data_IF_244380098535
#
_entry.id   IF_244380098535
#
_cell.length_a   1.000
_cell.length_b   1.000
_cell.length_c   1.000
_cell.angle_alpha   90.00
_cell.angle_beta   90.00
_cell.angle_gamma   90.00
#
_symmetry.space_group_name_H-M   'P 1'
#
loop_
_entity.id
_entity.type
_entity.pdbx_description
1 polymer ?
#
# COMPACT_ATOMS: atom_id res chain seq x y z
N UNK A 1 29.26 22.56 14.08
CA UNK A 1 28.17 22.73 13.66
C UNK A 1 26.91 21.54 13.56
N UNK A 2 26.43 21.40 14.56
CA UNK A 2 25.11 19.93 14.50
C UNK A 2 24.30 20.61 13.75
N UNK A 3 23.60 19.34 13.11
CA UNK A 3 22.48 19.48 12.25
C UNK A 3 21.77 19.13 13.01
N UNK A 4 20.32 20.25 12.88
CA UNK A 4 19.47 20.19 13.77
C UNK A 4 18.53 18.50 13.58
N UNK A 5 17.76 17.94 14.18
CA UNK A 5 17.10 16.94 14.32
C UNK A 5 15.91 17.04 13.15
N UNK A 6 14.99 17.99 12.84
CA UNK A 6 14.73 18.40 11.99
C UNK A 6 15.77 17.86 10.66
N UNK A 7 16.50 17.95 10.37
CA UNK A 7 17.30 18.02 9.54
C UNK A 7 17.58 16.57 8.80
N UNK A 8 18.09 16.34 9.50
CA UNK A 8 18.45 14.51 10.15
C UNK A 8 17.33 13.66 8.95
N UNK A 9 16.02 14.13 10.07
CA UNK A 9 14.34 13.36 9.67
C UNK A 9 14.39 13.39 7.80
N UNK A 10 14.71 14.98 6.85
CA UNK A 10 14.50 15.19 6.25
C UNK A 10 15.38 14.89 4.93
N UNK A 11 16.69 14.79 5.25
CA UNK A 11 17.69 14.67 4.42
C UNK A 11 18.21 13.00 4.54
N UNK A 12 17.92 12.49 5.72
CA UNK A 12 18.28 10.88 5.86
C UNK A 12 18.43 10.22 5.04
N UNK A 13 16.85 9.82 4.95
CA UNK A 13 16.36 9.28 3.19
C UNK A 13 17.25 9.29 2.33
N UNK A 14 17.42 10.42 1.70
CA UNK A 14 18.06 10.79 0.17
C UNK A 14 19.48 10.43 0.65
N UNK A 15 20.21 10.69 1.81
CA UNK A 15 21.43 10.36 1.75
C UNK A 15 21.64 8.30 1.71
N UNK A 16 20.39 8.10 2.02
CA UNK A 16 20.83 6.07 2.69
C UNK A 16 20.58 6.06 1.01
N UNK A 17 19.90 6.82 0.73
CA UNK A 17 19.22 6.46 -1.13
C UNK A 17 20.62 6.17 -1.61
N UNK A 18 21.36 7.01 -2.01
CA UNK A 18 22.33 7.37 -2.35
C UNK A 18 23.57 6.20 -2.73
N UNK A 19 23.43 5.12 -1.30
CA UNK A 19 23.84 3.87 -0.88
C UNK A 19 23.43 2.78 -1.18
N UNK A 20 22.11 3.08 -1.40
CA UNK A 20 21.67 1.77 -1.25
C UNK A 20 21.51 0.86 -2.44
N UNK A 21 21.58 -0.14 -2.39
CA UNK A 21 20.70 -1.43 -3.83
C UNK A 21 19.89 -1.75 -3.98
N UNK A 22 19.31 -1.55 -2.37
CA UNK A 22 17.55 -2.12 -2.63
C UNK A 22 16.64 -1.34 -1.65
N UNK A 23 15.33 -0.84 -2.18
CA UNK A 23 14.90 0.01 -1.24
C UNK A 23 13.52 -0.88 -0.61
N UNK A 24 13.35 -0.69 0.85
CA UNK A 24 12.12 -1.35 1.57
C UNK A 24 11.28 -0.23 1.73
N UNK A 25 9.92 -0.59 0.77
CA UNK A 25 9.03 0.12 1.47
C UNK A 25 8.36 -0.26 2.73
N UNK A 26 7.89 0.26 3.32
CA UNK A 26 6.69 -0.56 4.50
C UNK A 26 5.60 0.71 4.90
N UNK A 27 4.97 0.01 4.46
CA UNK A 27 3.25 0.34 4.50
C UNK A 27 2.63 -0.62 6.21
N UNK A 28 1.98 0.33 6.56
CA UNK A 28 1.19 -0.22 7.66
C UNK A 28 -0.23 -0.40 6.94
N UNK A 29 -0.25 -2.03 7.52
CA UNK A 29 -1.82 -2.41 7.18
C UNK A 29 -2.87 -2.07 7.67
N UNK A 30 -3.03 -1.15 8.88
CA UNK A 30 -3.95 -0.29 9.40
C UNK A 30 -4.16 0.74 9.29
N UNK A 31 -3.36 0.90 8.31
CA UNK A 31 -3.30 2.53 7.86
C UNK A 31 -4.94 2.69 6.76
N UNK A 32 -5.64 3.36 7.10
CA UNK A 32 -7.06 3.66 6.20
C UNK A 32 -6.64 4.18 4.55
N UNK A 33 -5.58 4.21 3.94
CA UNK A 33 -5.08 4.71 2.85
C UNK A 33 -4.34 3.49 2.21
N UNK A 34 -5.04 3.03 0.79
CA UNK A 34 -4.23 2.10 0.06
C UNK A 34 -3.58 2.78 -0.93
N UNK A 35 -2.93 3.44 -0.96
CA UNK A 35 -1.68 4.41 -1.76
C UNK A 35 -0.62 4.70 -0.78
N UNK A 36 0.57 4.46 -1.62
CA UNK A 36 1.40 4.90 -1.83
C UNK A 36 1.39 6.30 -1.43
N UNK A 37 2.20 7.02 -0.23
CA UNK A 37 2.57 8.25 -0.10
C UNK A 37 3.25 9.04 -1.05
N UNK A 38 3.07 10.35 -1.76
CA UNK A 38 3.47 10.72 -2.95
C UNK A 38 5.04 11.22 -2.62
N UNK A 39 5.32 11.25 -1.44
CA UNK A 39 6.83 11.66 -1.57
C UNK A 39 7.74 9.97 -1.31
N UNK A 40 7.32 9.12 -1.35
CA UNK A 40 7.78 8.15 -1.60
C UNK A 40 7.76 7.20 -2.73
N UNK A 41 6.40 7.26 -3.14
CA UNK A 41 6.64 7.68 -4.75
C UNK A 41 7.56 8.63 -5.63
N UNK A 42 7.51 9.49 -5.15
CA UNK A 42 8.25 10.78 -5.84
C UNK A 42 9.66 10.06 -5.77
N UNK A 43 10.44 9.68 -4.37
CA UNK A 43 11.78 9.50 -3.88
C UNK A 43 12.07 7.63 -5.05
N UNK A 44 10.92 7.17 -5.18
CA UNK A 44 11.14 5.37 -5.61
C UNK A 44 11.32 5.95 -7.57
N UNK A 45 10.53 6.96 -7.86
CA UNK A 45 10.80 7.45 -9.22
C UNK A 45 12.28 7.87 -9.33
N UNK A 46 13.19 8.59 -8.77
CA UNK A 46 14.02 9.54 -9.00
C UNK A 46 14.90 8.28 -9.04
N UNK A 47 15.11 7.16 -8.33
CA UNK A 47 16.02 6.46 -8.12
C UNK A 47 15.43 5.22 -8.38
N UNK A 48 14.69 4.81 -9.69
CA UNK A 48 14.22 3.56 -10.47
C UNK A 48 15.01 2.83 -10.93
N UNK A 49 16.73 2.74 -11.22
CA UNK A 49 17.44 2.12 -10.97
C UNK A 49 17.44 0.98 -9.99
N UNK A 50 17.08 1.57 -8.92
CA UNK A 50 17.22 0.75 -7.25
C UNK A 50 15.88 -0.17 -7.23
N UNK A 51 16.08 -1.88 -7.20
CA UNK A 51 14.80 -2.90 -6.74
C UNK A 51 14.48 -2.14 -5.56
N UNK A 52 12.77 -2.12 -5.79
CA UNK A 52 12.11 -2.05 -4.14
C UNK A 52 11.38 -3.21 -3.97
N UNK A 53 11.49 -3.28 -2.67
CA UNK A 53 10.27 -4.57 -2.17
C UNK A 53 9.25 -3.89 -1.47
N UNK A 54 7.95 -4.15 -1.49
CA UNK A 54 6.68 -3.36 -0.78
C UNK A 54 6.68 -4.15 0.62
N UNK A 55 6.86 -3.84 1.92
CA UNK A 55 6.90 -4.62 2.82
C UNK A 55 5.24 -4.15 3.35
N UNK A 56 4.34 -5.04 3.75
CA UNK A 56 3.17 -4.98 4.36
C UNK A 56 3.50 -4.93 5.98
N UNK A 57 3.17 -4.37 6.35
CA UNK A 57 4.07 -4.23 8.63
C UNK A 57 2.64 -4.17 9.30
N UNK A 58 2.33 -4.57 10.23
CA UNK A 58 1.24 -4.51 11.65
C UNK A 58 -0.04 -5.70 11.07
N UNK A 59 0.35 -6.73 9.93
CA UNK A 59 -0.48 -8.09 9.28
C UNK A 59 -1.21 -8.82 10.57
N UNK A 60 -0.74 -8.65 12.00
CA UNK A 60 -1.08 -9.18 13.01
C UNK A 60 -2.92 -8.39 13.22
N UNK A 61 -2.19 -7.11 12.88
CA UNK A 61 -4.15 -6.32 13.14
C UNK A 61 -4.98 -6.10 12.51
N UNK A 62 -4.28 -7.28 11.04
CA UNK A 62 -5.84 -7.12 10.31
C UNK A 62 -6.45 -8.61 10.58
N UNK A 63 -7.98 -8.23 10.51
CA UNK A 63 -8.85 -8.93 11.21
C UNK A 63 -9.08 -9.98 9.64
N UNK A 64 -9.25 -9.69 8.89
CA UNK A 64 -9.29 -10.67 7.40
C UNK A 64 -7.99 -10.94 6.47
N UNK A 65 -7.82 -12.19 6.41
CA UNK A 65 -7.02 -12.07 5.28
C UNK A 65 -6.58 -11.93 3.39
N UNK A 66 -7.74 -11.96 3.72
CA UNK A 66 -8.49 -10.92 2.28
C UNK A 66 -8.28 -9.88 1.76
N UNK A 67 -7.65 -8.70 2.94
CA UNK A 67 -7.92 -7.40 2.98
C UNK A 67 -6.41 -7.29 2.66
N UNK A 68 -5.89 -7.95 2.85
CA UNK A 68 -4.16 -8.03 2.71
C UNK A 68 -3.87 -8.48 1.03
N UNK A 69 -4.30 -9.13 0.50
CA UNK A 69 -4.73 -9.46 -0.55
C UNK A 69 -5.05 -8.35 -1.92
N UNK A 70 -5.89 -7.48 -1.05
CA UNK A 70 -6.53 -6.83 -1.99
C UNK A 70 -5.73 -5.88 -1.94
N UNK A 71 -5.21 -4.94 -0.57
CA UNK A 71 -4.51 -4.03 -0.60
C UNK A 71 -2.70 -4.65 -1.36
N UNK A 72 -2.58 -5.55 -1.06
CA UNK A 72 -1.70 -5.35 -1.97
C UNK A 72 -1.71 -5.17 -3.22
N UNK A 73 -2.69 -6.19 -4.02
CA UNK A 73 -2.97 -6.04 -5.17
C UNK A 73 -3.34 -4.06 -5.81
N UNK A 74 -3.65 -2.99 -4.62
CA UNK A 74 -4.36 -2.01 -5.22
C UNK A 74 -2.71 -1.37 -5.27
N UNK A 75 -1.82 -1.35 -4.15
CA UNK A 75 -0.32 -0.97 -4.13
C UNK A 75 0.36 -0.96 -5.12
N UNK A 76 0.32 -2.34 -5.81
CA UNK A 76 1.54 -3.08 -6.66
C UNK A 76 0.67 -2.61 -7.99
N UNK A 77 -0.42 -2.26 -8.17
CA UNK A 77 -1.73 -2.06 -9.62
C UNK A 77 -1.57 -3.58 -10.29
N UNK A 78 -1.69 -4.68 -9.27
CA UNK A 78 -1.72 -5.79 -10.31
C UNK A 78 -0.72 -6.65 -10.07
N UNK A 79 0.26 -6.42 -10.02
CA UNK A 79 1.75 -6.32 -10.64
C UNK A 79 2.79 -6.39 -9.99
N UNK A 80 3.44 -7.46 -9.64
CA UNK A 80 4.58 -7.64 -8.86
C UNK A 80 6.11 -8.36 -9.53
N UNK A 81 7.24 -7.82 -9.98
CA UNK A 81 8.40 -7.95 -10.86
C UNK A 81 8.06 -7.76 -12.06
N UNK A 82 7.15 -6.72 -12.24
CA UNK A 82 6.91 -7.00 -13.66
C UNK A 82 5.82 -8.16 -14.42
N UNK A 83 5.55 -9.09 -13.52
CA UNK A 83 4.38 -9.96 -14.00
C UNK A 83 2.96 -9.96 -12.78
N UNK A 84 2.16 -9.96 -14.11
CA UNK A 84 0.49 -10.23 -12.60
C UNK A 84 0.48 -10.96 -11.38
N UNK A 85 0.15 -10.47 -10.39
CA UNK A 85 0.00 -11.22 -9.46
C UNK A 85 -1.49 -12.72 -10.09
N UNK A 86 -0.60 -14.01 -9.78
CA UNK A 86 -1.73 -15.04 -9.88
C UNK A 86 -2.80 -15.01 -8.91
N UNK A 87 -3.76 -15.26 -8.46
CA UNK A 87 -4.49 -15.45 -7.60
C UNK A 87 -5.37 -17.23 -7.73
N UNK A 88 -4.41 -17.88 -7.12
CA UNK A 88 -4.91 -19.15 -6.87
C UNK A 88 -5.99 -19.23 -5.17
N UNK A 89 -7.55 -19.42 -6.34
CA UNK A 89 -8.53 -20.04 -5.51
C UNK A 89 -8.14 -21.29 -4.68
N UNK A 90 -7.98 -21.33 -3.77
CA UNK A 90 -8.04 -22.89 -2.97
C UNK A 90 -9.36 -22.72 -1.73
N UNK A 91 -10.17 -23.68 -2.09
CA UNK A 91 -11.25 -24.12 -1.46
C UNK A 91 -10.62 -24.84 -0.19
N UNK A 92 -11.22 -23.82 1.20
CA UNK A 92 -10.71 -24.71 2.46
C UNK A 92 -11.90 -24.98 2.97
N UNK A 93 -11.71 -26.51 2.90
CA UNK A 93 -13.07 -27.60 3.33
C UNK A 93 -13.99 -27.51 2.63
N UNK A 94 -14.90 -28.54 3.38
CA UNK A 94 -16.28 -29.10 2.64
C UNK A 94 -17.79 -27.78 2.79
N UNK A 95 -16.84 -26.59 2.75
CA UNK A 95 -18.29 -25.35 2.69
C UNK A 95 -17.38 -24.43 1.91
N UNK A 96 -17.81 -24.52 0.54
CA UNK A 96 -16.78 -23.48 -0.38
C UNK A 96 -17.35 -22.07 -0.53
N UNK A 97 -17.12 -21.40 0.82
CA UNK A 97 -17.18 -19.63 -0.05
C UNK A 97 -16.55 -19.22 -0.89
N UNK A 98 -16.66 -19.19 -1.68
CA UNK A 98 -15.67 -18.07 -2.96
C UNK A 98 -15.05 -17.21 -2.56
N UNK A 99 -13.30 -17.07 -2.42
CA UNK A 99 -12.75 -15.98 -2.29
C UNK A 99 -12.94 -14.86 -3.11
N UNK A 100 -14.28 -14.68 -3.93
CA UNK A 100 -14.68 -13.63 -4.83
C UNK A 100 -15.31 -12.90 -4.41
N UNK A 101 -15.88 -12.94 -3.23
CA UNK A 101 -16.77 -11.82 -2.14
C UNK A 101 -16.31 -10.86 -1.53
N UNK A 102 -14.88 -10.48 -1.37
CA UNK A 102 -14.04 -10.03 -0.88
C UNK A 102 -13.76 -8.71 -1.68
N UNK A 103 -14.69 -8.14 -1.33
CA UNK A 103 -15.02 -6.97 -1.42
C UNK A 103 -14.53 -5.88 0.13
N UNK A 104 -13.63 -4.70 -0.26
CA UNK A 104 -13.16 -3.75 1.06
C UNK A 104 -13.84 -2.96 1.74
N UNK A 105 -15.45 -2.66 0.85
CA UNK A 105 -16.79 -2.40 0.81
C UNK A 105 -17.81 -2.90 0.58
N UNK A 106 -18.59 -3.01 2.26
CA UNK A 106 -19.66 -3.44 2.49
C UNK A 106 -20.63 -2.04 0.63
N UNK A 107 -21.72 -3.13 0.05
CA UNK A 107 -22.13 -2.33 -0.93
C UNK A 107 -23.47 -1.45 0.15
N UNK A 108 -23.24 -1.17 1.18
CA UNK A 108 -24.47 -0.40 2.10
C UNK A 108 -23.55 1.14 2.49
N UNK A 109 -21.89 1.30 1.66
CA UNK A 109 -21.09 2.11 1.83
C UNK A 109 -21.48 3.24 0.70
N UNK A 110 -22.16 2.37 -0.26
CA UNK A 110 -22.20 3.32 -1.86
C UNK A 110 -23.04 4.59 -1.78
N UNK A 111 -24.05 4.27 -0.99
CA UNK A 111 -24.82 5.16 -0.19
C UNK A 111 -24.32 6.50 0.18
N UNK A 112 -23.42 6.30 1.51
CA UNK A 112 -22.50 7.47 1.84
C UNK A 112 -21.48 8.22 0.32
N UNK A 113 -21.38 8.00 -0.20
CA UNK A 113 -20.62 8.06 -1.74
C UNK A 113 -20.81 9.16 -2.41
N UNK A 114 -22.13 9.83 -2.42
CA UNK A 114 -22.40 10.98 -3.26
C UNK A 114 -22.03 12.44 -1.82
N UNK A 115 -22.19 12.01 -0.78
CA UNK A 115 -22.23 12.94 0.38
C UNK A 115 -20.50 12.97 0.71
N UNK A 116 -19.90 12.08 0.54
CA UNK A 116 -18.59 11.62 1.18
C UNK A 116 -17.98 12.17 -0.14
N UNK A 117 -17.86 11.93 -1.80
CA UNK A 117 -17.25 12.51 -2.64
C UNK A 117 -17.77 14.35 -3.13
N UNK A 118 -18.79 14.58 -2.29
CA UNK A 118 -19.03 15.90 -2.35
C UNK A 118 -18.32 16.32 -1.50
N UNK A 119 -18.40 16.32 -0.06
CA UNK A 119 -17.41 16.87 1.34
C UNK A 119 -15.59 17.12 0.36
N UNK A 120 -15.08 16.38 -0.50
CA UNK A 120 -13.35 16.43 -0.79
C UNK A 120 -13.30 17.10 -2.21
N UNK A 121 -15.04 17.54 -2.84
CA UNK A 121 -14.64 18.43 -4.36
C UNK A 121 -14.17 19.52 -4.17
N UNK A 122 -13.76 20.34 -2.88
CA UNK A 122 -13.12 21.49 -2.35
C UNK A 122 -11.72 21.02 -2.10
N UNK A 123 -11.22 20.53 -1.90
CA UNK A 123 -9.72 20.32 -1.62
C UNK A 123 -8.19 20.37 -2.77
N UNK A 124 -9.06 20.28 -3.67
CA UNK A 124 -7.84 20.60 -5.08
C UNK A 124 -8.55 22.30 -5.86
#
# INVERSE_FOLDING_TARGET
>A
MGRSKDDIILTGPEEALKRAEHVLVVQDATATGDYIHHRVMHLLHRHSHLPASLVINKVDLVSQRSDLLELTRILTNGRVAGAPIKIDKKAIGRLGVSSSDLRLHDDSVTDQDEAWQERYRHVF
#
